data_IF_301212704416
#
_entry.id   IF_301212704416
#
_cell.length_a   1.000
_cell.length_b   1.000
_cell.length_c   1.000
_cell.angle_alpha   90.00
_cell.angle_beta   90.00
_cell.angle_gamma   90.00
#
_symmetry.space_group_name_H-M   'P 1'
#
loop_
_entity.id
_entity.type
_entity.pdbx_description
1 polymer ?
#
# COMPACT_ATOMS: atom_id res chain seq x y z
N UNK A 1 10.11 42.34 -1.25
CA UNK A 1 10.69 41.06 -0.45
C UNK A 1 9.60 40.90 0.74
N UNK A 2 9.08 41.36 0.84
CA UNK A 2 7.91 41.42 2.22
C UNK A 2 6.61 40.36 2.60
N UNK A 3 6.69 39.33 1.45
CA UNK A 3 5.95 38.34 1.39
C UNK A 3 6.00 37.49 1.92
N UNK A 4 7.66 36.77 2.14
CA UNK A 4 7.69 35.30 2.64
C UNK A 4 7.43 35.45 4.10
N UNK A 5 8.11 36.46 4.82
CA UNK A 5 7.96 37.10 6.29
C UNK A 5 6.31 36.92 6.66
N UNK A 6 5.53 37.89 6.00
CA UNK A 6 4.15 37.74 6.14
C UNK A 6 3.70 35.83 6.09
N UNK A 7 3.54 35.35 4.76
CA UNK A 7 3.19 34.26 4.92
C UNK A 7 3.78 33.56 6.07
N UNK A 8 4.84 33.28 6.52
CA UNK A 8 5.25 32.39 7.99
C UNK A 8 4.40 32.85 9.08
N UNK A 9 4.40 34.37 9.24
CA UNK A 9 3.32 34.71 10.25
C UNK A 9 2.00 34.70 10.14
N UNK A 10 1.46 34.47 8.78
CA UNK A 10 0.03 33.75 8.91
C UNK A 10 -0.02 32.63 8.95
N UNK A 11 0.97 31.59 8.86
CA UNK A 11 1.14 30.46 9.00
C UNK A 11 1.07 30.19 10.59
N UNK A 12 2.02 30.43 11.44
CA UNK A 12 1.79 30.78 12.55
C UNK A 12 0.74 31.17 13.80
N UNK A 13 0.12 32.25 13.08
CA UNK A 13 -0.25 33.42 14.11
C UNK A 13 -1.78 33.70 13.93
N UNK A 14 -2.64 32.89 12.60
CA UNK A 14 -3.76 33.74 11.72
C UNK A 14 -4.81 32.53 12.96
N UNK A 15 -5.30 33.78 13.49
CA UNK A 15 -6.63 33.11 13.50
C UNK A 15 -7.86 32.48 12.94
N UNK A 16 -7.85 32.62 11.59
CA UNK A 16 -8.53 32.07 10.85
C UNK A 16 -8.54 31.12 10.28
N UNK A 17 -8.27 30.36 10.42
CA UNK A 17 -8.13 28.54 9.86
C UNK A 17 -7.94 28.82 8.36
N UNK A 18 -8.80 29.43 7.38
CA UNK A 18 -8.48 29.02 6.51
C UNK A 18 -7.01 29.47 5.64
N UNK A 19 -6.75 30.96 6.23
CA UNK A 19 -5.97 31.96 6.10
C UNK A 19 -4.60 31.04 6.54
N UNK A 20 -4.60 30.19 7.19
CA UNK A 20 -3.27 29.87 7.98
C UNK A 20 -3.71 28.44 7.25
N UNK A 21 -4.39 27.78 6.88
CA UNK A 21 -4.08 26.19 5.78
C UNK A 21 -3.78 27.07 4.62
N UNK A 22 -4.10 28.39 4.09
CA UNK A 22 -3.85 28.70 2.86
C UNK A 22 -2.30 28.94 2.79
N UNK A 23 -1.77 29.80 3.85
CA UNK A 23 -0.19 29.83 4.23
C UNK A 23 1.20 29.17 4.19
N UNK A 24 -0.12 27.75 4.62
CA UNK A 24 1.08 26.27 5.21
C UNK A 24 0.89 25.93 4.13
N UNK A 25 -0.46 26.09 2.85
CA UNK A 25 -0.21 24.86 1.52
C UNK A 25 0.78 25.81 0.64
N UNK A 26 0.79 27.18 0.64
CA UNK A 26 1.70 28.14 -0.20
C UNK A 26 3.34 27.75 0.20
N UNK A 27 3.66 27.71 1.67
CA UNK A 27 4.86 27.52 1.94
C UNK A 27 5.19 26.21 1.80
N UNK A 28 4.79 26.02 0.79
CA UNK A 28 4.98 23.93 0.99
C UNK A 28 5.19 24.07 -0.78
N UNK A 29 4.89 24.64 -1.38
CA UNK A 29 4.66 24.94 -3.22
C UNK A 29 6.10 25.81 -3.18
N UNK A 30 6.46 26.46 -2.12
CA UNK A 30 7.47 27.37 -2.68
C UNK A 30 8.74 26.50 -2.28
N UNK A 31 10.04 26.91 -2.84
CA UNK A 31 11.22 26.36 -3.55
C UNK A 31 12.55 26.64 -2.46
N UNK A 32 12.18 27.52 -1.48
CA UNK A 32 13.03 28.48 -0.97
C UNK A 32 13.46 27.39 0.53
N UNK A 33 14.39 27.15 0.71
CA UNK A 33 14.51 26.12 2.18
C UNK A 33 14.06 26.89 3.38
N UNK A 34 13.96 28.32 3.52
CA UNK A 34 13.48 28.83 4.37
C UNK A 34 12.31 28.69 4.89
N UNK A 35 11.20 28.21 3.59
CA UNK A 35 9.56 27.88 3.84
C UNK A 35 9.94 26.52 4.60
N UNK A 36 10.50 25.45 3.88
CA UNK A 36 10.49 24.37 4.78
C UNK A 36 11.06 23.87 6.25
N UNK A 37 11.85 25.07 6.61
CA UNK A 37 12.46 25.17 7.45
C UNK A 37 11.41 25.79 8.76
N UNK A 38 10.57 26.70 8.16
CA UNK A 38 9.69 27.21 9.21
C UNK A 38 8.35 26.47 8.97
N UNK A 39 8.05 25.94 8.25
CA UNK A 39 7.06 24.31 8.21
C UNK A 39 7.48 23.53 9.24
N UNK A 40 8.45 23.07 9.36
CA UNK A 40 9.13 21.95 10.17
C UNK A 40 9.22 22.37 11.75
N UNK A 41 9.49 23.96 11.97
CA UNK A 41 9.17 24.59 13.32
C UNK A 41 8.12 24.98 14.05
N UNK A 42 7.18 24.96 12.16
CA UNK A 42 5.39 25.65 12.95
C UNK A 42 5.03 23.43 13.02
N UNK A 43 5.52 22.56 13.07
CA UNK A 43 5.13 21.64 13.21
C UNK A 43 5.43 21.30 14.57
N UNK A 44 6.61 21.67 14.60
CA UNK A 44 7.16 21.20 16.28
C UNK A 44 6.47 21.83 17.58
N UNK A 45 6.03 23.44 17.16
CA UNK A 45 5.18 24.31 18.01
C UNK A 45 3.50 23.94 17.85
N UNK A 46 3.11 23.18 17.36
CA UNK A 46 1.31 23.32 16.99
C UNK A 46 1.14 21.58 17.89
N UNK A 47 -0.02 21.83 18.63
CA UNK A 47 -0.66 20.88 19.24
C UNK A 47 -1.56 20.30 18.81
N UNK A 48 -2.62 21.35 17.68
CA UNK A 48 -3.80 20.73 16.99
C UNK A 48 -3.21 19.26 15.91
N UNK A 49 -3.52 18.46 15.83
CA UNK A 49 -3.44 16.81 14.81
C UNK A 49 -4.02 17.44 13.79
N UNK A 50 -4.83 18.36 13.17
CA UNK A 50 -5.64 18.84 12.06
C UNK A 50 -4.29 19.72 11.29
N UNK A 51 -4.04 20.73 12.26
CA UNK A 51 -3.07 21.01 11.57
C UNK A 51 -1.51 20.46 11.07
N UNK A 52 -1.22 19.75 12.35
CA UNK A 52 -0.14 19.25 11.54
C UNK A 52 -0.53 18.19 10.37
N UNK A 53 -1.52 17.91 10.60
CA UNK A 53 -1.21 17.12 8.63
C UNK A 53 -1.44 18.03 7.83
N UNK A 54 -1.92 19.15 7.72
CA UNK A 54 -1.70 20.13 6.76
C UNK A 54 -0.35 20.30 6.57
N UNK A 55 0.85 20.37 7.77
CA UNK A 55 1.85 20.68 7.16
C UNK A 55 2.83 20.11 6.91
N UNK A 56 2.56 18.81 7.30
CA UNK A 56 3.09 17.58 6.59
C UNK A 56 2.45 17.30 5.52
N UNK A 57 1.62 17.36 4.79
CA UNK A 57 0.98 17.28 3.53
C UNK A 57 1.91 18.13 2.85
N UNK A 58 1.92 19.18 2.99
CA UNK A 58 2.63 20.45 2.37
C UNK A 58 3.66 19.97 2.52
N UNK A 59 4.56 19.52 3.23
CA UNK A 59 6.00 19.06 3.07
C UNK A 59 6.11 17.83 2.61
N UNK A 60 4.81 17.28 1.98
CA UNK A 60 5.25 15.96 1.65
C UNK A 60 5.40 15.94 -0.33
N UNK A 61 4.62 17.00 -0.76
CA UNK A 61 4.57 17.47 -1.83
C UNK A 61 5.77 18.70 -2.32
N UNK A 62 6.77 18.71 -1.64
CA UNK A 62 7.71 19.13 -1.94
C UNK A 62 8.78 17.84 -2.56
N UNK A 63 9.53 18.85 -3.57
CA UNK A 63 10.52 18.00 -4.54
C UNK A 63 11.54 18.03 -3.94
N UNK A 64 12.09 18.77 -3.03
CA UNK A 64 13.61 18.68 -2.27
C UNK A 64 13.86 17.68 -1.55
N UNK A 65 14.67 17.14 -1.60
CA UNK A 65 15.79 15.92 -0.97
C UNK A 65 15.60 16.10 -0.03
N UNK A 66 16.19 17.09 1.14
CA UNK A 66 16.61 17.57 2.22
C UNK A 66 15.45 17.36 2.98
N UNK A 67 14.32 18.54 2.45
CA UNK A 67 12.86 17.89 3.27
C UNK A 67 12.44 16.31 2.83
N UNK A 68 12.06 15.49 2.25
CA UNK A 68 11.93 14.22 2.63
C UNK A 68 12.79 13.81 3.51
N UNK A 69 14.60 13.81 3.50
CA UNK A 69 15.47 12.96 4.64
C UNK A 69 14.65 13.59 5.88
N UNK A 70 14.35 14.51 6.16
CA UNK A 70 14.22 15.41 7.45
C UNK A 70 12.08 14.56 7.67
N UNK A 71 11.56 14.95 6.55
CA UNK A 71 10.17 13.37 7.04
C UNK A 71 10.30 12.51 7.21
N UNK A 72 11.35 11.60 6.71
CA UNK A 72 11.84 10.08 7.29
C UNK A 72 12.09 10.03 8.82
N UNK A 73 12.73 11.14 9.27
CA UNK A 73 13.36 11.25 10.56
C UNK A 73 12.23 11.39 11.31
N UNK A 74 10.95 12.73 10.77
CA UNK A 74 10.07 12.99 11.25
C UNK A 74 8.95 11.47 11.74
N UNK A 75 9.01 11.09 10.50
CA UNK A 75 8.32 9.94 10.76
C UNK A 75 8.45 8.78 12.17
N UNK A 76 9.88 8.54 12.16
CA UNK A 76 10.48 8.02 13.19
C UNK A 76 10.39 8.32 14.57
N UNK A 77 9.86 9.51 14.58
CA UNK A 77 9.95 10.40 16.39
C UNK A 77 8.21 10.82 16.28
N UNK A 78 7.43 10.73 15.22
CA UNK A 78 5.98 11.22 15.77
C UNK A 78 5.57 9.89 16.74
N UNK A 79 4.81 10.15 17.31
CA UNK A 79 3.94 9.58 18.30
C UNK A 79 2.86 9.71 18.06
N UNK A 80 1.92 10.28 17.40
CA UNK A 80 0.67 10.44 17.30
C UNK A 80 0.39 9.35 16.36
N UNK A 81 -0.24 8.51 16.30
CA UNK A 81 -0.49 7.17 15.06
C UNK A 81 -1.16 7.62 14.26
N UNK A 82 -2.09 8.65 14.34
CA UNK A 82 -2.80 8.94 13.19
C UNK A 82 -1.62 10.04 12.10
N UNK A 83 -0.96 11.06 12.60
CA UNK A 83 0.01 11.96 12.30
C UNK A 83 1.03 10.70 11.35
N UNK A 84 1.24 9.57 12.09
CA UNK A 84 2.31 8.23 11.78
C UNK A 84 1.82 7.79 10.27
N UNK A 85 0.30 6.87 10.90
CA UNK A 85 -0.43 6.97 9.25
C UNK A 85 -0.25 7.69 8.10
N UNK A 86 -0.42 8.62 8.27
CA UNK A 86 -0.69 9.98 7.34
C UNK A 86 0.72 10.21 6.52
N UNK A 87 1.66 10.31 7.53
CA UNK A 87 3.14 10.13 6.64
C UNK A 87 3.67 9.24 6.11
N UNK A 88 3.48 7.91 7.00
CA UNK A 88 3.53 6.76 6.04
C UNK A 88 2.84 6.73 4.64
N UNK A 89 1.44 7.26 4.63
CA UNK A 89 0.73 6.83 3.36
C UNK A 89 1.28 7.78 2.50
N UNK A 90 1.20 9.18 2.64
CA UNK A 90 2.17 10.46 1.79
C UNK A 90 3.03 10.05 1.21
N UNK A 91 4.06 9.62 2.68
CA UNK A 91 5.52 8.86 1.78
C UNK A 91 5.11 7.76 0.63
N UNK A 92 4.58 6.86 1.25
CA UNK A 92 4.56 5.86 0.04
C UNK A 92 3.83 5.95 -1.22
N UNK A 93 3.09 7.34 -1.70
CA UNK A 93 3.21 7.70 -2.81
C UNK A 93 3.85 8.92 -3.57
N UNK A 94 4.77 9.04 -2.81
CA UNK A 94 5.93 9.50 -3.38
C UNK A 94 6.87 8.52 -4.20
N UNK A 95 7.16 9.19 -5.53
CA UNK A 95 7.63 8.33 -6.13
C UNK A 95 9.07 8.42 -6.33
N UNK A 96 9.98 8.22 -4.89
CA UNK A 96 11.61 8.16 -4.92
C UNK A 96 12.34 6.89 -4.11
N UNK A 97 12.88 6.56 -4.80
CA UNK A 97 13.81 5.10 -4.65
C UNK A 97 14.41 5.37 -3.38
N UNK A 98 14.97 6.26 -2.92
CA UNK A 98 15.28 6.70 -1.53
C UNK A 98 14.33 6.57 -0.35
N UNK A 99 12.74 7.27 -0.51
CA UNK A 99 11.89 7.12 -0.02
C UNK A 99 11.32 5.37 0.39
N UNK A 100 11.50 4.94 -0.99
CA UNK A 100 11.28 3.12 -1.12
C UNK A 100 11.63 2.40 0.07
N UNK A 101 13.58 2.61 -0.20
CA UNK A 101 14.45 2.03 0.13
C UNK A 101 14.00 2.01 2.00
N UNK A 102 14.01 3.21 2.23
CA UNK A 102 14.11 3.46 3.84
C UNK A 102 12.39 3.10 4.50
N UNK A 103 11.38 3.12 3.71
CA UNK A 103 10.62 2.63 4.03
C UNK A 103 10.59 0.91 4.27
N UNK A 104 10.86 0.56 2.95
CA UNK A 104 11.31 -0.98 3.20
C UNK A 104 12.59 -1.68 4.28
N UNK A 105 13.09 -0.79 4.38
CA UNK A 105 14.18 -0.63 5.40
C UNK A 105 13.64 -0.96 6.97
N UNK A 106 12.81 0.37 7.25
CA UNK A 106 11.65 0.53 8.32
C UNK A 106 10.42 -0.63 8.44
N UNK A 107 10.51 -1.26 7.57
CA UNK A 107 9.31 -2.97 7.84
C UNK A 107 10.24 -3.20 8.27
N UNK A 108 11.50 -3.66 7.71
CA UNK A 108 12.23 -4.88 8.14
C UNK A 108 12.76 -4.97 9.65
N UNK A 109 13.13 -3.54 9.89
CA UNK A 109 13.35 -3.39 11.39
C UNK A 109 12.22 -3.10 12.37
N UNK A 110 10.84 -2.89 12.17
CA UNK A 110 9.87 -3.16 12.79
C UNK A 110 9.32 -4.33 13.43
N UNK A 111 9.33 -4.21 14.55
CA UNK A 111 8.25 -5.36 15.26
C UNK A 111 6.99 -5.45 15.49
N UNK A 112 6.40 -3.87 15.52
CA UNK A 112 4.84 -3.80 15.22
C UNK A 112 4.07 -3.95 14.05
N UNK A 113 3.56 -5.16 14.22
CA UNK A 113 2.93 -5.76 13.20
C UNK A 113 1.68 -4.65 12.75
N UNK A 114 1.11 -3.57 13.02
CA UNK A 114 -0.27 -2.76 12.76
C UNK A 114 0.99 -2.01 11.73
N UNK A 115 2.22 -1.24 12.05
CA UNK A 115 3.22 -0.43 11.22
C UNK A 115 3.22 -1.65 10.10
N UNK A 116 4.06 -2.87 10.24
CA UNK A 116 4.24 -3.65 9.22
C UNK A 116 3.12 -3.55 8.37
N UNK A 117 2.02 -3.91 8.66
CA UNK A 117 0.62 -4.09 7.54
C UNK A 117 0.70 -2.73 7.17
N UNK A 118 0.50 -1.41 8.21
CA UNK A 118 0.02 -0.35 7.10
C UNK A 118 1.56 0.49 6.03
N UNK A 119 2.78 -0.21 6.58
CA UNK A 119 3.83 -0.39 5.17
C UNK A 119 3.50 -0.62 4.05
N UNK A 120 2.98 -2.06 4.01
CA UNK A 120 3.30 -3.23 2.92
C UNK A 120 2.10 -2.41 2.03
N UNK A 121 0.71 -1.97 3.23
CA UNK A 121 -0.12 -1.24 1.92
C UNK A 121 0.38 0.14 1.65
N UNK A 122 1.20 1.04 1.63
CA UNK A 122 1.84 1.89 1.44
C UNK A 122 2.51 2.25 0.60
N UNK A 123 3.39 0.91 0.65
CA UNK A 123 4.42 -0.01 -0.64
C UNK A 123 3.70 -0.16 -1.55
N UNK A 124 2.90 -0.73 -1.70
CA UNK A 124 1.90 -0.94 -3.12
C UNK A 124 1.43 -0.02 -3.79
N UNK A 125 1.34 1.55 -3.38
CA UNK A 125 0.76 2.19 -4.12
C UNK A 125 2.16 2.72 -5.28
N UNK A 126 2.77 2.33 -5.28
CA UNK A 126 4.30 2.37 -6.11
C UNK A 126 4.68 1.19 -6.53
N UNK A 127 4.35 0.04 -6.50
CA UNK A 127 4.82 -1.18 -6.36
C UNK A 127 4.94 -1.62 -8.46
N UNK A 128 4.20 -0.86 -8.90
CA UNK A 128 3.95 -1.16 -10.47
C UNK A 128 5.40 -0.24 -10.91
N UNK A 129 6.05 0.31 -10.14
CA UNK A 129 7.26 1.32 -10.55
C UNK A 129 8.44 1.12 -10.42
N UNK A 130 8.84 -0.13 -9.27
CA UNK A 130 9.33 -0.40 -8.39
C UNK A 130 8.83 -1.86 -7.98
N UNK A 131 10.43 -2.63 -8.93
CA UNK A 131 10.22 -4.08 -8.73
C UNK A 131 10.84 -4.31 -7.71
N UNK A 132 11.66 -4.09 -6.97
CA UNK A 132 11.79 -4.53 -5.33
C UNK A 132 10.81 -4.43 -4.55
N UNK A 133 9.55 -3.94 -4.34
CA UNK A 133 7.99 -3.75 -3.57
C UNK A 133 7.59 -5.13 -4.25
N UNK A 134 7.97 -5.22 -5.13
CA UNK A 134 6.93 -6.54 -6.12
C UNK A 134 8.01 -8.07 -5.12
N UNK A 135 9.02 -7.93 -5.60
CA UNK A 135 10.02 -8.90 -4.91
C UNK A 135 9.62 -9.23 -3.30
N UNK A 136 9.70 -8.25 -2.71
CA UNK A 136 9.34 -7.98 -1.54
C UNK A 136 7.63 -8.95 -0.73
N UNK A 137 6.74 -8.26 -1.67
CA UNK A 137 5.87 -8.85 -1.27
C UNK A 137 6.02 -10.45 -1.82
N UNK A 138 6.25 -11.12 -2.25
CA UNK A 138 6.75 -12.19 -3.24
C UNK A 138 7.62 -13.00 -1.61
N UNK A 139 8.19 -12.41 -1.27
CA UNK A 139 9.21 -12.82 -0.22
C UNK A 139 8.44 -13.04 1.02
N UNK A 140 7.36 -12.23 1.52
CA UNK A 140 6.32 -11.80 2.65
C UNK A 140 5.44 -13.93 2.46
N UNK A 141 5.11 -13.18 1.38
CA UNK A 141 4.27 -14.73 1.33
C UNK A 141 4.60 -15.72 1.56
N UNK A 142 6.12 -15.93 0.85
CA UNK A 142 6.77 -17.32 1.16
C UNK A 142 7.36 -17.49 2.24
N UNK A 143 7.91 -16.69 2.82
CA UNK A 143 8.73 -16.68 4.31
C UNK A 143 8.15 -15.99 5.16
N UNK A 144 7.49 -15.34 5.72
CA UNK A 144 6.48 -14.55 6.73
C UNK A 144 6.09 -15.99 7.41
N UNK A 145 6.11 -15.63 8.73
CA UNK A 145 5.22 -17.05 9.67
C UNK A 145 4.34 -15.68 10.40
N UNK A 146 3.95 -14.68 9.69
CA UNK A 146 2.56 -13.74 10.37
C UNK A 146 1.46 -14.24 9.18
N UNK A 147 0.99 -14.82 9.30
CA UNK A 147 -0.36 -14.86 8.16
C UNK A 147 -1.04 -14.16 7.73
N UNK A 148 -1.46 -12.72 8.56
CA UNK A 148 -1.88 -11.30 8.25
C UNK A 148 -1.52 -10.87 7.34
N UNK A 149 0.66 -10.78 7.66
CA UNK A 149 1.04 -10.08 6.70
C UNK A 149 0.93 -10.70 5.09
N UNK A 150 1.25 -12.36 5.05
CA UNK A 150 0.56 -12.78 3.71
C UNK A 150 -0.16 -12.61 3.26
N UNK A 151 -1.42 -12.24 4.03
CA UNK A 151 -2.71 -12.37 3.27
C UNK A 151 -2.82 -10.78 2.63
N UNK A 152 -2.04 -9.77 3.21
CA UNK A 152 -1.97 -8.54 2.34
C UNK A 152 -1.04 -8.26 1.46
N UNK A 153 0.39 -9.03 1.56
CA UNK A 153 0.73 -9.05 0.76
C UNK A 153 0.09 -9.85 -0.92
N UNK A 154 -0.77 -11.00 -0.31
CA UNK A 154 -1.22 -12.17 -1.52
C UNK A 154 -2.41 -10.93 -2.20
N UNK A 155 -3.37 -9.88 -1.41
CA UNK A 155 -4.08 -8.84 -1.93
C UNK A 155 -3.18 -7.84 -2.29
N UNK A 156 -2.28 -7.04 -2.31
CA UNK A 156 -1.73 -6.14 -3.01
C UNK A 156 -0.66 -6.57 -3.87
N UNK A 157 -0.12 -7.79 -4.19
CA UNK A 157 0.58 -8.15 -5.07
C UNK A 157 -0.59 -8.51 -6.33
N UNK A 158 -1.89 -8.89 -6.55
CA UNK A 158 -3.23 -9.22 -7.13
C UNK A 158 -3.06 -7.46 -7.73
N UNK A 159 -3.29 -6.54 -7.46
CA UNK A 159 -3.79 -5.16 -7.69
C UNK A 159 -2.76 -4.59 -9.19
N UNK A 160 -1.15 -5.27 -8.37
CA UNK A 160 0.00 -4.79 -8.75
C UNK A 160 0.94 -5.28 -9.72
N UNK A 161 0.88 -6.83 -9.72
CA UNK A 161 2.01 -7.80 -10.01
C UNK A 161 1.79 -8.34 -11.47
N UNK A 162 0.08 -7.82 -12.35
CA UNK A 162 0.20 -8.31 -13.21
C UNK A 162 -0.73 -9.56 -13.52
N UNK A 163 -0.40 -10.23 -14.80
CA UNK A 163 -0.64 -11.56 -15.57
C UNK A 163 0.82 -12.61 -14.97
N UNK A 164 1.69 -12.17 -14.55
CA UNK A 164 3.43 -12.47 -14.46
C UNK A 164 2.96 -13.02 -13.17
N UNK A 165 2.20 -13.09 -11.92
CA UNK A 165 2.11 -13.75 -10.60
C UNK A 165 1.32 -14.30 -10.78
N UNK A 166 0.06 -14.98 -11.69
CA UNK A 166 -0.52 -15.85 -12.14
C UNK A 166 0.34 -17.49 -11.46
N UNK A 167 1.72 -18.03 -12.07
CA UNK A 167 2.34 -19.32 -12.10
C UNK A 167 2.17 -19.21 -10.45
N UNK A 168 2.59 -17.80 -9.64
CA UNK A 168 3.06 -17.96 -8.26
C UNK A 168 1.96 -18.33 -7.55
N UNK A 169 1.09 -17.32 -7.71
CA UNK A 169 -0.33 -17.67 -6.94
C UNK A 169 -1.11 -19.54 -7.15
N UNK A 170 -0.62 -19.72 -8.25
CA UNK A 170 -1.70 -21.11 -8.57
C UNK A 170 -0.39 -21.71 -7.81
N UNK A 171 1.05 -22.25 -8.05
CA UNK A 171 1.80 -23.05 -6.82
C UNK A 171 1.87 -22.64 -5.48
N UNK A 172 1.75 -21.46 -5.12
CA UNK A 172 1.43 -21.41 -3.36
C UNK A 172 -0.10 -21.98 -3.46
N UNK A 173 -0.75 -21.97 -4.04
CA UNK A 173 -2.18 -22.56 -3.53
C UNK A 173 -2.20 -24.11 -2.84
N UNK A 174 -1.33 -24.83 -4.06
CA UNK A 174 -1.40 -26.15 -3.88
C UNK A 174 0.08 -26.59 -2.63
N UNK A 175 1.06 -25.46 -2.63
CA UNK A 175 1.90 -25.78 -1.53
C UNK A 175 1.13 -25.51 -0.14
N UNK A 176 0.21 -24.98 0.02
CA UNK A 176 -0.39 -24.65 1.41
C UNK A 176 -1.45 -25.98 2.03
N UNK A 177 -1.61 -26.43 3.12
CA UNK A 177 -1.92 -26.65 3.99
C UNK A 177 -3.42 -27.15 3.73
N UNK A 178 -4.59 -28.06 3.99
CA UNK A 178 -6.10 -27.85 4.10
C UNK A 178 -6.22 -26.53 5.51
N UNK A 179 -5.72 -26.55 6.60
CA UNK A 179 -5.75 -25.70 7.13
C UNK A 179 -5.31 -24.43 6.99
N UNK A 180 -4.52 -23.88 6.07
CA UNK A 180 -4.67 -22.53 5.73
C UNK A 180 -5.59 -22.09 4.84
N UNK A 181 -7.06 -22.22 4.91
CA UNK A 181 -8.00 -22.06 4.05
C UNK A 181 -8.56 -20.68 3.73
N UNK A 182 -8.03 -20.27 4.98
CA UNK A 182 -8.07 -17.99 4.90
C UNK A 182 -7.19 -17.74 3.82
N UNK A 183 -5.85 -18.02 3.57
CA UNK A 183 -4.72 -17.85 2.32
C UNK A 183 -5.11 -17.93 1.31
N UNK A 184 -5.61 -19.44 1.29
CA UNK A 184 -5.91 -19.94 0.45
C UNK A 184 -7.39 -19.48 -0.60
N UNK A 185 -8.42 -19.16 0.01
CA UNK A 185 -9.68 -17.98 -0.12
C UNK A 185 -8.88 -16.35 -0.71
N UNK A 186 -7.77 -15.77 -0.18
CA UNK A 186 -7.32 -14.64 -0.52
C UNK A 186 -6.72 -15.06 -2.25
N UNK A 187 -5.86 -16.07 -2.07
CA UNK A 187 -5.20 -16.74 -3.93
C UNK A 187 -6.22 -16.81 -4.58
N UNK A 188 -7.56 -17.46 -3.84
CA UNK A 188 -8.62 -17.58 -5.11
C UNK A 188 -9.18 -16.36 -5.40
N UNK A 189 -9.12 -15.23 -4.53
CA UNK A 189 -9.95 -14.07 -4.94
C UNK A 189 -8.86 -13.29 -5.73
N UNK A 190 -7.70 -13.23 -5.42
CA UNK A 190 -6.57 -12.69 -6.01
C UNK A 190 -6.40 -13.35 -7.71
N UNK A 191 -6.54 -14.46 -7.83
CA UNK A 191 -6.57 -14.99 -9.14
C UNK A 191 -8.00 -14.74 -9.82
N UNK A 192 -9.27 -14.84 -9.35
CA UNK A 192 -10.48 -13.74 -9.35
C UNK A 192 -10.48 -12.40 -9.76
N UNK A 193 -9.61 -11.79 -9.55
CA UNK A 193 -9.28 -10.35 -9.62
C UNK A 193 -8.04 -10.18 -11.51
N UNK A 194 -7.48 -11.10 -11.31
CA UNK A 194 -7.23 -11.43 -12.41
C UNK A 194 -7.85 -12.45 -13.99
N UNK A 195 -8.90 -12.50 -13.73
CA UNK A 195 -9.70 -13.38 -14.42
C UNK A 195 -10.01 -13.22 -15.82
N UNK A 196 -9.75 -11.74 -15.85
CA UNK A 196 -9.44 -11.59 -17.52
C UNK A 196 -8.37 -12.09 -18.00
N UNK A 197 -7.22 -12.10 -17.42
CA UNK A 197 -6.02 -13.24 -18.30
C UNK A 197 -6.44 -14.95 -18.06
N UNK A 198 -6.55 -15.45 -19.53
CA UNK A 198 -6.40 -16.42 -19.61
C UNK A 198 -5.75 -17.76 -18.64
N UNK A 199 -4.62 -17.20 -18.72
CA UNK A 199 -3.32 -18.20 -17.39
C UNK A 199 -4.41 -18.51 -16.36
N UNK A 200 -5.37 -17.18 -15.35
CA UNK A 200 -5.91 -16.99 -14.74
C UNK A 200 -7.50 -18.07 -14.27
N UNK A 201 -7.81 -17.92 -15.55
CA UNK A 201 -9.02 -19.04 -15.59
C UNK A 201 -8.56 -20.56 -15.62
N UNK A 202 -7.04 -20.97 -16.07
CA UNK A 202 -6.65 -22.08 -15.98
C UNK A 202 -6.74 -22.73 -14.68
N UNK A 203 -5.38 -21.41 -14.21
CA UNK A 203 -5.43 -21.67 -12.65
C UNK A 203 -6.07 -22.22 -11.84
N UNK A 204 -7.25 -21.47 -12.00
CA UNK A 204 -8.64 -21.49 -11.04
C UNK A 204 -9.22 -22.76 -11.60
N UNK A 205 -9.44 -23.68 -12.68
CA UNK A 205 -10.03 -24.62 -13.01
C UNK A 205 -9.05 -25.75 -12.42
N UNK A 206 -7.94 -25.69 -12.62
CA UNK A 206 -6.70 -26.91 -12.19
C UNK A 206 -7.42 -26.83 -10.64
N UNK A 207 -7.03 -25.91 -9.63
CA UNK A 207 -7.75 -25.60 -8.68
C UNK A 207 -8.90 -26.52 -8.11
N UNK A 208 -9.63 -26.46 -8.87
CA UNK A 208 -10.92 -26.60 -8.59
C UNK A 208 -11.54 -28.21 -8.81
N UNK A 209 -10.57 -28.54 -9.96
CA UNK A 209 -10.61 -30.20 -9.87
C UNK A 209 -9.54 -31.06 -8.53
N UNK A 210 -9.08 -30.49 -8.12
CA UNK A 210 -8.55 -30.94 -6.79
C UNK A 210 -8.93 -30.69 -5.61
N UNK A 211 -9.57 -29.35 -5.31
CA UNK A 211 -9.94 -28.82 -3.96
C UNK A 211 -10.77 -29.40 -3.74
N UNK A 212 -11.13 -30.15 -2.43
CA UNK A 212 -11.97 -30.71 -1.45
C UNK A 212 -13.46 -29.79 -0.46
N UNK A 213 -12.37 -28.38 -0.70
CA UNK A 213 -13.44 -27.59 0.87
C UNK A 213 -14.54 -26.93 -0.39
N UNK A 214 -15.66 -27.29 0.21
CA UNK A 214 -16.89 -26.95 -0.89
C UNK A 214 -16.87 -24.99 -0.95
N UNK A 215 -16.81 -24.59 0.70
CA UNK A 215 -16.23 -23.26 0.26
C UNK A 215 -15.45 -22.86 -0.42
N UNK A 216 -14.65 -23.42 -0.64
CA UNK A 216 -13.60 -22.81 -1.48
C UNK A 216 -14.15 -23.09 -2.93
N UNK A 217 -14.16 -23.94 -3.14
CA UNK A 217 -15.09 -24.22 -4.59
C UNK A 217 -16.33 -23.63 -5.13
N UNK A 218 -17.15 -23.30 -4.14
CA UNK A 218 -18.24 -22.03 -4.43
C UNK A 218 -17.20 -20.72 -4.80
N UNK A 219 -16.14 -20.04 -4.02
CA UNK A 219 -15.37 -18.98 -4.70
C UNK A 219 -15.13 -19.03 -5.83
N UNK A 220 -14.42 -20.46 -6.18
CA UNK A 220 -13.52 -20.51 -7.50
C UNK A 220 -14.54 -20.39 -8.67
N UNK A 221 -15.86 -21.20 -8.35
CA UNK A 221 -16.88 -21.07 -9.60
C UNK A 221 -17.44 -20.33 -9.59
N UNK A 222 -17.61 -18.91 -8.67
CA UNK A 222 -18.47 -17.52 -8.81
C UNK A 222 -17.26 -16.78 -9.41
N UNK A 223 -16.22 -17.23 -9.42
CA UNK A 223 -14.99 -16.21 -10.23
C UNK A 223 -14.63 -16.84 -11.69
N UNK A 224 -14.64 -18.02 -11.93
CA UNK A 224 -14.99 -18.84 -13.24
C UNK A 224 -16.13 -18.15 -14.04
N UNK A 225 -17.47 -18.06 -13.05
CA UNK A 225 -19.00 -17.53 -13.91
C UNK A 225 -18.53 -16.04 -14.15
N UNK A 226 -17.66 -15.42 -13.83
CA UNK A 226 -17.79 -13.75 -14.16
C UNK A 226 -16.96 -13.64 -15.53
N UNK A 227 -15.91 -15.11 -15.38
CA UNK A 227 -14.92 -14.61 -16.41
C UNK A 227 -15.35 -14.83 -18.31
N UNK A 228 -16.80 -15.17 -18.55
CA UNK A 228 -17.12 -15.46 -19.29
C UNK A 228 -16.30 -16.17 -20.60
N UNK A 229 -14.97 -16.89 -20.23
CA UNK A 229 -14.05 -17.46 -21.03
C UNK A 229 -14.95 -18.88 -21.06
N UNK A 230 -14.17 -19.24 -22.48
CA UNK A 230 -14.92 -20.92 -23.01
C UNK A 230 -14.42 -21.94 -22.28
N UNK A 231 -13.21 -21.85 -21.91
CA UNK A 231 -12.52 -22.98 -21.03
C UNK A 231 -13.41 -23.28 -19.66
N UNK A 232 -13.68 -22.02 -18.84
CA UNK A 232 -14.24 -21.57 -17.69
C UNK A 232 -15.60 -22.29 -17.71
N UNK A 233 -17.00 -21.64 -19.25
CA UNK A 233 -18.19 -22.13 -19.17
C UNK A 233 -17.92 -23.72 -18.84
N UNK A 234 -16.67 -24.52 -20.10
CA UNK A 234 -17.23 -25.96 -20.42
C UNK A 234 -17.18 -26.51 -18.84
N UNK A 235 -16.09 -26.05 -18.08
CA UNK A 235 -15.85 -26.60 -16.97
C UNK A 235 -16.61 -26.66 -15.90
N UNK A 236 -17.74 -25.38 -15.92
CA UNK A 236 -18.98 -24.96 -15.00
C UNK A 236 -20.26 -26.32 -15.63
N UNK A 237 -19.72 -26.45 -16.84
CA UNK A 237 -20.97 -27.11 -17.67
C UNK A 237 -20.62 -28.92 -16.85
N UNK A 238 -19.45 -29.67 -17.61
CA UNK A 238 -18.63 -30.34 -16.15
C UNK A 238 -18.95 -30.55 -15.25
N UNK A 239 -19.63 -29.69 -14.10
CA UNK A 239 -19.60 -30.05 -13.09
C UNK A 239 -21.01 -30.27 -12.38
N UNK A 240 -22.14 -29.12 -13.68
CA UNK A 240 -23.39 -29.05 -13.22
C UNK A 240 -23.81 -30.69 -14.00
N UNK A 241 -23.35 -31.44 -15.02
CA UNK A 241 -23.80 -32.53 -15.53
C UNK A 241 -23.76 -33.94 -14.53
N UNK A 242 -22.32 -33.52 -13.36
CA UNK A 242 -22.25 -34.53 -12.61
C UNK A 242 -22.89 -34.95 -11.36
#
# INVERSE_FOLDING_TARGET
KRVLPLMIELAQNSQNPKIQQQAIFWLGQRREPETKEALFKLYETLTDTKTKERVIFSLVQSRDKTTRKKLLSLLRKEKDERLREQLIFWLGNVRDPEITTALLKLFDESQDPKLKERLLRSLSLNASQDKRIKEKFISIIKNSRDTRLREIAVLQLSHVGGQEIIPLFRNLYFELTPEETKLKRYIIFALGNLIKYHQANQALIEIARQEKDPHLLKNIIFSLRRSKNKEAVKFLEEIINR
#
